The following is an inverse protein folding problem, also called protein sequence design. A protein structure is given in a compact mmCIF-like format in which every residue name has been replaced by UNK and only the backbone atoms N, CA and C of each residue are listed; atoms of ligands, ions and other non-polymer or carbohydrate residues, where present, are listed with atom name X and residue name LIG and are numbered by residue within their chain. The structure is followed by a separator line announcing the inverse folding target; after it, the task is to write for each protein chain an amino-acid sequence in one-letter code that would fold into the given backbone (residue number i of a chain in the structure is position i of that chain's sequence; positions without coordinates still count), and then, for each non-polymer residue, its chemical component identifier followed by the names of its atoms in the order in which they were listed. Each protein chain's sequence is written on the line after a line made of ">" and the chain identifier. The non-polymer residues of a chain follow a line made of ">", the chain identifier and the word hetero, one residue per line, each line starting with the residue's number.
data_IF_770384860806
#
_entry.id   IF_770384860806
#
_cell.length_a   1.000
_cell.length_b   1.000
_cell.length_c   1.000
_cell.angle_alpha   90.00
_cell.angle_beta   90.00
_cell.angle_gamma   90.00
#
_symmetry.space_group_name_H-M   'P 1'
#
loop_
_entity.id
_entity.type
_entity.pdbx_description
1 polymer ?
#
# COMPACT_ATOMS: atom_id res chain seq x y z
N UNK A 1 3.98 -11.65 -6.52
CA UNK A 1 4.47 -12.71 -7.72
C UNK A 1 5.28 -11.82 -8.48
N UNK A 2 6.29 -12.11 -9.14
CA UNK A 2 7.50 -11.44 -9.80
C UNK A 2 7.05 -12.48 -11.49
N UNK A 3 7.36 -11.93 -12.47
CA UNK A 3 7.36 -12.68 -13.77
C UNK A 3 8.80 -13.67 -13.71
N UNK A 4 8.45 -14.87 -14.18
CA UNK A 4 10.11 -16.14 -14.31
C UNK A 4 10.47 -15.35 -15.01
N UNK A 5 11.65 -16.43 -15.08
CA UNK A 5 12.82 -15.99 -16.32
C UNK A 5 12.23 -15.98 -17.46
N UNK A 6 11.30 -17.00 -17.85
CA UNK A 6 11.30 -16.66 -19.36
C UNK A 6 9.88 -15.54 -20.00
N UNK A 7 9.09 -15.01 -18.56
CA UNK A 7 8.35 -13.90 -18.90
C UNK A 7 9.10 -12.58 -18.70
N UNK A 8 10.30 -12.79 -18.30
CA UNK A 8 10.83 -11.70 -18.24
C UNK A 8 11.94 -11.56 -19.97
N UNK A 9 12.26 -12.65 -20.09
CA UNK A 9 12.93 -12.54 -21.46
C UNK A 9 11.57 -11.85 -22.84
N UNK A 10 10.50 -12.69 -22.66
CA UNK A 10 9.25 -12.21 -23.75
C UNK A 10 9.39 -10.41 -23.51
N UNK A 11 8.78 -9.91 -22.33
CA UNK A 11 8.97 -8.46 -21.97
C UNK A 11 9.67 -7.71 -22.75
N UNK A 12 11.46 -8.31 -22.41
CA UNK A 12 12.25 -7.14 -23.56
C UNK A 12 12.41 -7.34 -24.71
N UNK A 13 11.89 -8.69 -25.72
CA UNK A 13 11.71 -9.00 -26.80
C UNK A 13 10.40 -8.38 -27.39
N UNK A 14 9.36 -8.14 -26.38
CA UNK A 14 8.22 -7.59 -26.85
C UNK A 14 7.79 -6.73 -25.98
N UNK A 15 8.44 -4.98 -25.80
CA UNK A 15 8.04 -4.53 -24.98
C UNK A 15 7.06 -3.26 -25.60
N UNK A 16 6.54 -3.47 -26.88
CA UNK A 16 5.28 -2.77 -27.01
C UNK A 16 4.72 -3.44 -26.57
N UNK A 17 4.24 -4.95 -25.82
CA UNK A 17 3.14 -5.32 -25.47
C UNK A 17 2.97 -5.32 -23.84
N UNK A 18 3.84 -4.58 -23.21
CA UNK A 18 3.97 -4.80 -21.74
C UNK A 18 4.37 -3.15 -21.20
N UNK A 19 3.84 -2.56 -20.37
CA UNK A 19 3.07 -1.60 -19.63
C UNK A 19 4.83 -1.01 -19.04
N UNK A 20 5.08 0.44 -19.46
CA UNK A 20 6.25 0.17 -18.47
C UNK A 20 6.23 0.97 -17.30
N UNK A 21 6.79 0.45 -16.06
CA UNK A 21 6.35 0.32 -14.95
C UNK A 21 6.55 1.72 -14.25
N UNK A 22 7.28 2.35 -14.76
CA UNK A 22 7.87 3.97 -14.65
C UNK A 22 6.55 5.15 -14.94
N UNK A 23 5.88 4.81 -16.14
CA UNK A 23 4.80 5.26 -16.72
C UNK A 23 3.35 6.27 -16.13
N UNK A 24 3.35 4.64 -15.52
CA UNK A 24 2.03 4.46 -14.55
C UNK A 24 0.99 3.91 -15.62
N UNK A 25 -0.43 4.29 -15.39
CA UNK A 25 -1.56 3.39 -16.01
C UNK A 25 -1.40 4.53 -17.48
N UNK A 26 -1.54 3.93 -18.65
CA UNK A 26 -2.02 4.31 -19.93
C UNK A 26 -3.22 4.98 -20.20
N UNK A 27 -4.09 4.23 -20.08
CA UNK A 27 -5.69 3.96 -20.27
C UNK A 27 -6.29 4.62 -18.68
N UNK A 28 -7.22 5.04 -19.35
CA UNK A 28 -8.25 6.03 -18.46
C UNK A 28 -8.14 5.08 -17.44
N UNK A 29 -8.56 5.18 -16.25
CA UNK A 29 -8.92 4.22 -14.89
C UNK A 29 -10.24 4.64 -15.26
N UNK A 30 -10.83 4.97 -15.98
CA UNK A 30 -12.62 4.90 -15.85
C UNK A 30 -12.90 4.05 -17.27
N UNK A 31 -11.91 3.56 -18.24
CA UNK A 31 -12.68 2.80 -19.29
C UNK A 31 -12.96 0.98 -18.62
N UNK A 32 -14.01 0.88 -19.25
CA UNK A 32 -14.12 -0.39 -18.73
C UNK A 32 -15.22 -0.63 -17.27
N UNK A 33 -15.65 0.93 -17.19
CA UNK A 33 -16.79 0.95 -15.76
C UNK A 33 -17.50 1.86 -16.20
N UNK A 34 -18.64 1.03 -16.94
CA UNK A 34 -20.00 1.51 -17.38
C UNK A 34 -20.72 3.01 -16.42
N UNK A 35 -20.72 2.31 -15.01
CA UNK A 35 -21.23 3.21 -14.06
C UNK A 35 -19.98 4.02 -13.03
N UNK A 36 -19.39 4.18 -13.48
CA UNK A 36 -17.92 4.65 -12.75
C UNK A 36 -17.57 3.73 -11.74
N UNK A 37 -15.96 4.13 -11.60
CA UNK A 37 -15.39 3.72 -10.24
C UNK A 37 -15.26 4.07 -9.07
N UNK A 38 -15.62 3.44 -7.65
CA UNK A 38 -15.53 3.94 -6.39
C UNK A 38 -14.52 4.79 -6.42
N UNK A 39 -14.23 5.74 -5.69
CA UNK A 39 -13.29 6.72 -4.93
C UNK A 39 -12.85 5.99 -3.52
N UNK A 40 -11.11 5.95 -3.61
CA UNK A 40 -11.20 5.56 -2.18
C UNK A 40 -10.93 7.02 -1.69
N UNK A 41 -11.53 6.65 0.10
CA UNK A 41 -11.20 7.31 0.73
C UNK A 41 -10.29 7.38 1.74
N UNK A 42 -9.59 8.16 1.83
CA UNK A 42 -8.78 8.75 2.80
C UNK A 42 -8.99 8.39 3.85
N UNK A 43 -9.17 7.32 5.20
CA UNK A 43 -9.64 7.32 6.42
C UNK A 43 -9.01 7.98 7.70
N UNK A 44 -8.44 9.41 7.38
CA UNK A 44 -7.66 10.22 8.04
C UNK A 44 -7.76 11.68 7.30
N UNK A 45 -7.23 12.73 8.14
CA UNK A 45 -6.90 13.71 7.56
C UNK A 45 -5.11 14.06 7.57
N UNK A 46 -4.71 14.66 6.98
CA UNK A 46 -3.18 14.83 6.83
C UNK A 46 -2.59 15.62 8.21
N UNK A 47 -3.77 16.32 8.49
CA UNK A 47 -3.19 16.86 9.97
C UNK A 47 -2.72 15.86 11.26
N UNK A 48 -3.77 14.86 11.27
CA UNK A 48 -3.80 14.27 11.85
C UNK A 48 -2.27 12.54 11.85
N UNK A 49 -1.94 12.54 10.88
CA UNK A 49 -1.26 11.52 10.84
C UNK A 49 0.54 12.50 10.85
N UNK A 50 0.50 13.74 10.61
CA UNK A 50 1.26 14.82 10.93
C UNK A 50 1.64 14.92 12.55
N UNK A 51 0.51 14.84 13.29
CA UNK A 51 0.83 14.98 14.85
C UNK A 51 1.26 13.73 15.01
N UNK A 52 0.82 12.25 14.60
CA UNK A 52 1.61 11.16 15.05
C UNK A 52 2.85 10.89 14.53
N UNK A 53 3.36 12.19 13.93
CA UNK A 53 5.18 12.11 13.14
C UNK A 53 4.97 10.77 11.95
N UNK A 54 4.02 10.41 11.47
CA UNK A 54 3.58 9.01 10.45
C UNK A 54 4.49 9.27 9.46
N UNK A 55 5.81 8.19 9.03
CA UNK A 55 6.85 8.42 7.84
C UNK A 55 5.77 8.61 6.76
N UNK A 56 6.43 9.73 5.55
CA UNK A 56 5.64 9.59 4.42
C UNK A 56 5.78 8.26 3.38
N UNK A 57 6.22 7.79 3.72
CA UNK A 57 5.57 6.13 2.92
C UNK A 57 4.97 5.30 3.52
N UNK A 58 4.55 5.87 4.88
CA UNK A 58 3.48 5.03 5.51
C UNK A 58 2.46 5.89 5.34
N UNK A 59 1.90 6.48 4.94
CA UNK A 59 1.07 8.06 4.72
C UNK A 59 0.12 7.03 3.55
N UNK A 60 -0.27 5.54 3.58
CA UNK A 60 -1.03 5.52 2.78
C UNK A 60 -2.26 5.27 3.19
N UNK A 61 -3.26 4.93 2.15
CA UNK A 61 -4.48 4.32 2.62
C UNK A 61 -4.90 3.46 3.94
N UNK A 62 -3.80 2.11 4.18
CA UNK A 62 -3.48 1.59 5.41
C UNK A 62 -2.96 2.37 6.34
N UNK A 63 -2.92 3.80 6.71
CA UNK A 63 -2.12 4.31 7.65
C UNK A 63 -3.03 4.32 9.27
N UNK A 64 -4.19 4.21 8.97
CA UNK A 64 -4.82 3.82 10.65
C UNK A 64 -4.57 2.40 11.01
N UNK A 65 -4.05 1.27 10.31
CA UNK A 65 -3.43 0.45 11.10
C UNK A 65 -2.28 1.05 11.97
N UNK A 66 -1.23 1.56 10.41
CA UNK A 66 -0.17 1.76 11.18
C UNK A 66 -0.06 2.40 12.93
N UNK A 67 -1.03 3.80 12.39
CA UNK A 67 -1.53 4.33 13.70
C UNK A 67 -1.54 3.15 14.71
N UNK A 68 -2.20 2.15 14.84
CA UNK A 68 -2.65 1.19 16.08
C UNK A 68 -0.86 0.26 16.23
N UNK A 69 -0.42 -0.18 15.38
CA UNK A 69 1.27 -0.32 16.04
C UNK A 69 2.03 0.62 16.40
N UNK A 70 2.03 2.05 16.17
CA UNK A 70 2.73 2.73 16.52
C UNK A 70 1.96 2.97 18.82
N UNK A 71 1.14 3.21 18.42
CA UNK A 71 0.02 2.93 20.28
C UNK A 71 0.77 1.76 20.59
N UNK A 72 0.73 0.47 19.94
CA UNK A 72 0.41 -0.65 20.95
C UNK A 72 2.75 -0.43 20.87
N UNK A 73 2.99 -0.24 20.28
CA UNK A 73 4.76 -0.36 20.30
C UNK A 73 4.68 0.79 22.11
N UNK A 74 4.54 1.98 21.76
CA UNK A 74 4.70 3.14 22.51
C UNK A 74 4.37 2.31 24.30
N UNK A 75 3.32 1.47 24.00
CA UNK A 75 2.55 0.82 25.39
C UNK A 75 3.29 0.01 25.86
N UNK A 76 4.10 -1.37 24.98
CA UNK A 76 4.41 -2.54 25.04
C UNK A 76 6.00 -2.23 24.57
N UNK A 77 6.62 -1.54 24.94
CA UNK A 77 8.51 -0.80 24.42
C UNK A 77 8.64 -1.93 24.73
N UNK A 78 9.31 -2.75 25.65
CA UNK A 78 10.05 -4.02 26.05
C UNK A 78 9.58 -5.60 25.18
N UNK A 79 7.99 -5.49 24.56
CA UNK A 79 7.59 -6.97 24.68
C UNK A 79 6.52 -6.80 23.27
N UNK A 80 7.13 -5.57 22.71
CA UNK A 80 6.51 -5.34 20.92
C UNK A 80 6.55 -6.38 19.82
N UNK A 81 7.38 -7.24 19.94
CA UNK A 81 7.35 -8.40 19.16
C UNK A 81 6.55 -9.67 19.32
N UNK A 82 5.68 -9.73 20.66
CA UNK A 82 4.70 -10.92 20.85
C UNK A 82 3.39 -9.98 21.32
N UNK A 83 3.11 -9.04 21.80
CA UNK A 83 1.46 -8.42 22.16
C UNK A 83 1.70 -7.49 20.97
N UNK A 84 1.61 -6.72 19.67
CA UNK A 84 1.60 -6.06 18.91
C UNK A 84 1.38 -6.69 17.64
N UNK A 85 1.64 -8.40 17.90
CA UNK A 85 1.49 -9.02 16.18
C UNK A 85 -0.18 -9.28 15.81
N UNK A 86 -1.05 -8.98 16.59
CA UNK A 86 -2.43 -8.97 15.97
C UNK A 86 -2.72 -7.37 14.76
N UNK A 87 -2.45 -6.17 15.39
CA UNK A 87 -1.88 -5.27 14.89
C UNK A 87 -0.72 -4.63 13.78
N UNK A 88 -0.01 -5.83 13.70
CA UNK A 88 0.83 -5.88 12.75
C UNK A 88 0.14 -6.72 11.39
N UNK A 89 -0.57 -7.68 12.30
CA UNK A 89 -0.85 -8.55 10.80
C UNK A 89 -1.97 -7.76 10.10
N UNK A 90 -3.16 -7.32 11.38
CA UNK A 90 -3.95 -6.17 10.20
C UNK A 90 -3.41 -5.41 9.47
N UNK A 91 -2.27 -4.52 9.59
CA UNK A 91 -1.71 -3.67 8.67
C UNK A 91 -0.90 -4.09 7.47
N UNK A 92 -0.68 -5.42 7.50
CA UNK A 92 -0.08 -6.59 6.74
C UNK A 92 -0.92 -6.75 5.54
N UNK A 93 -2.17 -7.49 6.15
CA UNK A 93 -3.78 -7.45 5.42
C UNK A 93 -4.10 -6.47 4.61
N UNK A 94 -3.39 -5.17 4.86
CA UNK A 94 -3.96 -4.16 4.37
C UNK A 94 -3.01 -3.51 3.29
N UNK A 95 -2.11 -3.93 3.02
CA UNK A 95 -0.90 -3.53 2.59
C UNK A 95 -0.76 -4.75 0.94
N UNK A 96 -1.52 -6.01 1.48
CA UNK A 96 -1.27 -6.61 0.41
C UNK A 96 -2.37 -6.57 -0.77
#
# INVERSE_FOLDING_TARGET
>A
MGLNFSGSIDRAQHPEQYPEKAKGPTFDPLYGFPDGRKTKVAPYTQEEMQTLNIPLDKRDYCAPYFRAIMLCTQQYWSSQYGYCEPERHAWEQCQI
#
